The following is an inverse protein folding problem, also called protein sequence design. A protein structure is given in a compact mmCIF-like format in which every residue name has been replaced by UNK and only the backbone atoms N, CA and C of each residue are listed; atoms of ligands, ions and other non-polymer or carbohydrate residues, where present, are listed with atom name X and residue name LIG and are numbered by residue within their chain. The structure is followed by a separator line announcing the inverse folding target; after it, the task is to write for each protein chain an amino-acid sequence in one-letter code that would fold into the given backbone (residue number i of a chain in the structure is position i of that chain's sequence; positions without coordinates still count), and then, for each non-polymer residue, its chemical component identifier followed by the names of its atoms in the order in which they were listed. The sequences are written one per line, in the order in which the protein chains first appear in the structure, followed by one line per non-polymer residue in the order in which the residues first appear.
data_IF_262586838656
#
_entry.id   IF_262586838656
#
_cell.length_a   1.000
_cell.length_b   1.000
_cell.length_c   1.000
_cell.angle_alpha   90.00
_cell.angle_beta   90.00
_cell.angle_gamma   90.00
#
_symmetry.space_group_name_H-M   'P 1'
#
loop_
_entity.id
_entity.type
_entity.pdbx_description
1 polymer ?
#
# COMPACT_ATOMS: atom_id res chain seq x y z
N UNK A 1 13.00 -29.25 -52.58
CA UNK A 1 13.59 -28.78 -50.92
C UNK A 1 14.97 -28.28 -51.24
N UNK A 2 14.66 -26.73 -50.54
CA UNK A 2 13.75 -26.45 -49.64
C UNK A 2 13.65 -24.77 -49.88
N UNK A 3 12.50 -24.41 -49.29
CA UNK A 3 11.77 -23.18 -49.62
C UNK A 3 12.43 -22.37 -48.64
N UNK A 4 12.96 -20.93 -48.92
CA UNK A 4 13.82 -19.95 -48.10
C UNK A 4 12.49 -19.06 -47.29
N UNK A 5 12.04 -19.08 -46.48
CA UNK A 5 10.84 -18.18 -46.53
C UNK A 5 11.86 -16.83 -45.16
N UNK A 6 11.40 -15.91 -45.87
CA UNK A 6 11.77 -14.72 -45.78
C UNK A 6 10.95 -13.80 -44.18
N UNK A 7 11.65 -14.08 -43.35
CA UNK A 7 11.06 -13.34 -41.64
C UNK A 7 10.54 -12.14 -42.02
N UNK A 8 9.55 -11.57 -42.06
CA UNK A 8 9.51 -10.02 -41.88
C UNK A 8 10.35 -9.45 -40.62
N UNK A 9 10.95 -8.23 -41.08
CA UNK A 9 11.89 -7.21 -40.54
C UNK A 9 10.78 -6.62 -39.57
N UNK A 10 11.08 -6.89 -38.38
CA UNK A 10 9.79 -5.61 -37.10
C UNK A 10 9.81 -4.16 -37.27
N UNK A 11 8.80 -3.68 -37.72
CA UNK A 11 8.93 -2.69 -38.04
C UNK A 11 9.23 -1.75 -36.71
N UNK A 12 10.51 -0.77 -36.74
CA UNK A 12 11.07 -0.07 -35.66
C UNK A 12 10.03 1.53 -35.75
N UNK A 13 8.88 1.75 -35.17
CA UNK A 13 8.31 2.81 -35.03
C UNK A 13 8.93 3.93 -34.77
N UNK A 14 8.83 5.07 -35.78
CA UNK A 14 9.48 6.44 -35.42
C UNK A 14 9.48 6.98 -34.49
N UNK A 15 10.11 7.47 -33.69
CA UNK A 15 9.45 8.27 -32.31
C UNK A 15 9.58 9.58 -32.64
N UNK A 16 8.71 10.08 -32.83
CA UNK A 16 8.45 11.29 -33.05
C UNK A 16 8.71 12.72 -31.93
N UNK A 17 9.85 13.39 -32.18
CA UNK A 17 10.24 14.04 -30.69
C UNK A 17 8.93 15.19 -30.37
N UNK A 18 9.16 15.12 -28.86
CA UNK A 18 8.71 16.58 -28.80
C UNK A 18 7.47 16.68 -27.78
N UNK A 19 6.64 15.92 -26.69
CA UNK A 19 6.41 15.37 -25.63
C UNK A 19 6.59 14.25 -24.52
N UNK A 20 7.26 14.64 -23.54
CA UNK A 20 7.54 14.08 -22.11
C UNK A 20 6.00 13.70 -21.83
N UNK A 21 6.25 12.16 -22.03
CA UNK A 21 5.17 11.53 -21.30
C UNK A 21 4.62 11.86 -20.40
N UNK A 22 3.04 12.23 -19.95
CA UNK A 22 2.26 12.82 -18.76
C UNK A 22 2.83 11.81 -17.45
N UNK A 23 2.99 12.28 -16.67
CA UNK A 23 3.00 11.39 -15.25
C UNK A 23 1.56 11.30 -14.61
N UNK A 24 1.38 10.11 -13.94
CA UNK A 24 -0.09 10.28 -13.38
C UNK A 24 0.33 9.19 -12.41
N UNK A 25 -0.08 9.80 -10.99
CA UNK A 25 -0.48 8.89 -9.78
C UNK A 25 -1.78 9.26 -8.98
N UNK A 26 -2.35 8.01 -8.65
CA UNK A 26 -3.70 7.64 -8.06
C UNK A 26 -3.02 7.05 -6.62
N UNK A 27 -3.74 7.64 -5.65
CA UNK A 27 -3.93 7.26 -4.12
C UNK A 27 -5.43 6.64 -3.81
N UNK A 28 -5.06 6.23 -3.04
CA UNK A 28 -6.25 5.78 -1.94
C UNK A 28 -6.44 5.60 -0.74
N UNK A 29 -7.22 6.14 0.38
CA UNK A 29 -6.85 6.03 1.94
C UNK A 29 -8.27 4.98 2.24
N UNK A 30 -8.48 4.05 1.61
CA UNK A 30 -9.53 3.17 1.74
C UNK A 30 -10.82 3.22 1.15
N UNK A 31 -11.73 2.30 1.44
CA UNK A 31 -12.82 2.18 0.73
C UNK A 31 -13.98 1.48 1.84
N UNK A 32 -15.38 2.07 2.11
CA UNK A 32 -16.06 1.79 3.54
C UNK A 32 -17.02 3.17 3.45
N UNK A 33 -18.07 2.63 4.48
CA UNK A 33 -19.17 3.40 4.61
C UNK A 33 -18.83 4.38 5.72
N UNK A 34 -18.59 5.81 5.35
CA UNK A 34 -18.37 7.05 6.11
C UNK A 34 -19.52 7.51 6.96
N UNK A 35 -20.27 7.22 8.33
CA UNK A 35 -21.51 7.67 8.64
C UNK A 35 -21.66 9.24 8.15
N UNK A 36 -22.67 9.53 7.16
CA UNK A 36 -22.54 11.26 6.79
C UNK A 36 -22.76 12.04 8.36
N UNK A 37 -23.80 11.26 9.44
CA UNK A 37 -23.85 12.47 10.54
C UNK A 37 -22.62 12.45 11.08
N UNK A 38 -21.49 11.29 11.07
CA UNK A 38 -19.99 11.53 12.19
C UNK A 38 -19.71 12.11 10.76
N UNK A 39 -19.39 12.73 9.61
CA UNK A 39 -18.13 13.64 8.95
C UNK A 39 -18.86 15.26 9.18
N UNK A 40 -18.53 15.21 10.10
CA UNK A 40 -17.93 17.26 9.99
C UNK A 40 -17.73 17.71 9.26
N UNK A 41 -17.29 19.18 8.98
CA UNK A 41 -16.36 19.69 7.55
C UNK A 41 -15.39 19.35 8.34
N UNK A 42 -14.90 19.37 9.30
CA UNK A 42 -13.75 19.30 9.92
C UNK A 42 -13.25 18.08 9.83
N UNK A 43 -13.83 16.94 10.03
CA UNK A 43 -13.10 15.69 9.77
C UNK A 43 -13.07 15.64 8.56
N UNK A 44 -13.88 15.64 7.75
CA UNK A 44 -13.74 15.87 5.86
C UNK A 44 -13.00 16.25 5.34
N UNK A 45 -12.41 17.74 5.89
CA UNK A 45 -10.90 18.35 5.61
C UNK A 45 -9.92 17.95 5.90
N UNK A 46 -9.90 17.33 7.23
CA UNK A 46 -8.63 16.36 7.93
C UNK A 46 -8.37 15.22 6.66
N UNK A 47 -9.37 14.63 6.12
CA UNK A 47 -9.28 13.30 5.32
C UNK A 47 -8.92 13.96 3.84
N UNK A 48 -9.11 14.64 3.24
CA UNK A 48 -8.76 15.25 2.00
C UNK A 48 -7.29 16.37 2.31
N UNK A 49 -6.93 16.80 3.32
CA UNK A 49 -5.57 17.41 3.80
C UNK A 49 -4.50 15.72 3.81
N UNK A 50 -4.87 14.90 4.51
CA UNK A 50 -4.20 13.68 4.12
C UNK A 50 -3.70 13.06 3.50
N UNK A 51 -5.13 12.73 2.00
CA UNK A 51 -5.28 12.37 0.62
C UNK A 51 -3.96 13.04 0.15
N UNK A 52 -4.63 14.49 0.26
CA UNK A 52 -3.43 15.65 -0.46
C UNK A 52 -2.12 15.74 -0.01
N UNK A 53 -1.45 15.23 1.43
CA UNK A 53 -0.71 15.04 1.55
C UNK A 53 0.80 13.81 0.50
N UNK A 54 -0.35 13.07 0.27
CA UNK A 54 0.53 11.61 0.26
C UNK A 54 0.41 11.84 -1.28
N UNK A 55 -0.67 12.49 -1.71
CA UNK A 55 -0.60 12.65 -3.41
C UNK A 55 0.57 13.73 -3.43
N UNK A 56 0.69 14.91 -2.79
CA UNK A 56 1.74 15.85 -2.99
C UNK A 56 3.25 14.84 -2.82
N UNK A 57 3.82 14.08 -1.95
CA UNK A 57 4.91 13.81 -1.82
C UNK A 57 5.22 12.30 -2.86
N UNK A 58 4.13 11.83 -3.35
CA UNK A 58 4.86 10.80 -4.78
C UNK A 58 4.58 11.91 -6.09
N UNK A 59 3.66 12.90 -6.11
CA UNK A 59 4.16 13.86 -7.01
C UNK A 59 5.34 14.63 -6.86
N UNK A 60 5.65 14.93 -6.44
CA UNK A 60 7.17 15.95 -5.80
C UNK A 60 8.28 15.02 -6.70
N UNK A 61 8.03 13.32 -6.15
CA UNK A 61 8.80 12.22 -6.92
C UNK A 61 9.22 12.56 -8.35
N UNK A 62 7.91 12.12 -8.99
CA UNK A 62 7.31 12.25 -10.42
C UNK A 62 8.04 13.51 -11.36
N UNK A 63 7.66 15.21 -10.33
CA UNK A 63 7.74 15.85 -11.17
C UNK A 63 9.08 16.51 -10.99
N UNK A 64 10.13 15.53 -9.96
CA UNK A 64 11.67 15.30 -10.21
C UNK A 64 11.88 14.74 -10.77
N UNK A 65 11.42 14.04 -11.64
CA UNK A 65 11.88 12.44 -12.69
C UNK A 65 12.27 11.56 -12.09
N UNK A 66 11.70 11.38 -10.80
CA UNK A 66 11.83 9.94 -10.18
C UNK A 66 11.29 8.65 -10.45
N UNK A 67 11.50 7.56 -9.95
CA UNK A 67 10.51 6.76 -10.64
C UNK A 67 9.32 6.62 -10.09
N UNK A 68 8.32 5.31 -10.95
CA UNK A 68 7.30 6.05 -10.49
C UNK A 68 7.19 4.91 -9.14
N UNK A 69 7.89 3.89 -8.72
CA UNK A 69 8.02 2.65 -7.75
C UNK A 69 8.20 3.91 -6.23
N UNK A 70 9.33 4.98 -6.71
CA UNK A 70 9.65 5.57 -5.75
C UNK A 70 8.38 6.57 -4.54
N UNK A 71 7.54 6.55 -6.51
CA UNK A 71 6.72 7.70 -6.17
C UNK A 71 5.57 7.28 -5.09
N UNK A 72 5.45 5.92 -5.45
CA UNK A 72 3.98 5.14 -5.11
C UNK A 72 4.84 4.90 -3.12
N UNK A 73 5.82 4.50 -3.30
CA UNK A 73 6.59 4.34 -1.74
C UNK A 73 6.48 5.66 -1.27
N UNK A 74 6.59 6.90 -1.49
CA UNK A 74 6.68 8.05 -0.83
C UNK A 74 5.28 8.53 -0.58
N UNK A 75 4.00 8.50 -1.20
CA UNK A 75 2.60 8.39 -1.05
C UNK A 75 2.32 7.12 0.10
N UNK A 76 2.48 6.15 0.01
CA UNK A 76 2.19 5.08 0.73
C UNK A 76 2.96 5.59 2.31
N UNK A 77 4.31 6.13 2.81
CA UNK A 77 4.52 6.19 4.02
C UNK A 77 3.75 7.46 4.39
N UNK A 78 3.23 8.55 3.43
CA UNK A 78 2.88 9.19 4.15
C UNK A 78 1.43 9.32 5.05
N UNK A 79 0.54 7.88 3.87
CA UNK A 79 -0.49 7.52 4.49
C UNK A 79 -0.52 6.90 5.57
N UNK A 80 0.95 5.58 5.98
CA UNK A 80 1.53 5.04 7.17
C UNK A 80 1.53 5.91 8.40
N UNK A 81 2.62 7.33 8.27
CA UNK A 81 2.38 8.13 9.43
C UNK A 81 1.32 8.96 9.95
N UNK A 82 -0.03 8.80 9.21
CA UNK A 82 -1.44 9.72 9.41
C UNK A 82 -2.27 8.84 10.19
N UNK A 83 -2.15 9.21 11.20
CA UNK A 83 -3.47 8.38 12.19
C UNK A 83 -5.00 8.11 12.13
N UNK A 84 -5.16 8.73 10.58
CA UNK A 84 -6.93 9.09 10.17
C UNK A 84 -6.73 7.25 9.53
N UNK A 85 -5.69 6.73 8.61
CA UNK A 85 -5.82 6.21 7.53
C UNK A 85 -5.22 4.65 8.69
N UNK A 86 -5.94 3.54 7.79
CA UNK A 86 -5.23 2.05 8.17
C UNK A 86 -4.13 1.32 7.37
N UNK A 87 -3.27 1.76 8.13
CA UNK A 87 -2.12 2.07 7.73
C UNK A 87 -1.00 2.31 8.60
N UNK A 88 -0.12 1.97 9.06
CA UNK A 88 0.84 1.86 10.08
C UNK A 88 0.44 2.78 10.91
N UNK A 89 0.38 3.79 11.82
CA UNK A 89 -0.14 4.58 12.59
C UNK A 89 -1.46 4.83 12.59
N UNK A 90 -2.60 4.74 13.34
CA UNK A 90 -3.54 4.19 12.84
C UNK A 90 -4.34 2.94 12.60
N UNK A 91 -3.37 2.03 12.76
CA UNK A 91 -3.81 0.67 12.31
C UNK A 91 -4.81 -0.09 13.19
N UNK A 92 -6.16 -0.74 12.67
CA UNK A 92 -6.97 -1.56 13.13
C UNK A 92 -6.23 -2.32 13.71
N UNK A 93 -7.10 -2.61 14.71
CA UNK A 93 -6.29 -3.50 15.95
C UNK A 93 -7.16 -4.98 15.84
N UNK A 94 -6.20 -6.56 16.45
CA UNK A 94 -6.35 -7.29 16.41
C UNK A 94 -7.35 -7.72 17.35
N UNK A 95 -8.14 -9.21 17.37
CA UNK A 95 -8.50 -9.48 18.63
C UNK A 95 -7.80 -9.46 19.90
N UNK A 96 -6.75 -9.55 20.18
CA UNK A 96 -6.18 -8.53 21.43
C UNK A 96 -5.69 -7.65 21.59
N UNK A 97 -5.87 -6.67 20.92
CA UNK A 97 -6.01 -5.27 20.73
C UNK A 97 -4.64 -4.57 20.46
N UNK A 98 -3.99 -5.33 19.42
CA UNK A 98 -2.62 -4.94 19.24
C UNK A 98 -2.87 -5.10 17.96
N UNK A 99 -1.44 -3.95 17.40
CA UNK A 99 -1.30 -3.38 15.61
C UNK A 99 -0.74 -4.96 14.91
N UNK A 100 -1.00 -5.28 13.68
CA UNK A 100 -0.04 -6.06 12.81
C UNK A 100 -0.35 -5.48 11.55
N UNK A 101 0.55 -5.54 11.14
CA UNK A 101 0.49 -4.64 9.71
C UNK A 101 1.24 -5.35 8.81
N UNK A 102 0.75 -5.01 7.45
CA UNK A 102 0.81 -5.71 6.21
C UNK A 102 1.02 -4.71 5.17
N UNK A 103 2.45 -4.67 3.84
CA UNK A 103 2.46 -3.82 3.02
C UNK A 103 2.95 -4.76 1.68
N UNK A 104 3.13 -4.49 0.53
CA UNK A 104 3.60 -4.74 -0.55
C UNK A 104 3.78 -3.33 -1.51
N UNK A 105 5.13 -3.40 -2.35
CA UNK A 105 5.76 -2.61 -3.49
C UNK A 105 5.61 -3.62 -4.68
N UNK A 106 5.47 -3.07 -5.75
CA UNK A 106 5.91 -4.01 -6.82
C UNK A 106 5.98 -2.82 -8.50
N UNK A 107 7.12 -2.99 -8.67
CA UNK A 107 7.56 -2.81 -10.17
C UNK A 107 7.21 -3.44 -11.36
N UNK A 108 6.54 -2.84 -12.16
CA UNK A 108 5.64 -3.30 -13.38
C UNK A 108 6.85 -3.28 -14.41
N UNK A 109 8.14 -2.52 -14.66
CA UNK A 109 8.88 -2.74 -15.43
C UNK A 109 9.68 -3.89 -15.40
N UNK A 110 10.03 -4.43 -13.90
CA UNK A 110 10.89 -5.53 -14.14
C UNK A 110 10.03 -6.68 -12.86
N UNK A 111 8.87 -6.26 -12.73
CA UNK A 111 8.05 -7.76 -12.28
C UNK A 111 8.27 -8.29 -10.59
N UNK A 112 9.82 -7.21 -10.27
CA UNK A 112 10.24 -7.37 -8.86
C UNK A 112 8.98 -6.82 -8.27
N UNK A 113 8.82 -7.71 -6.86
CA UNK A 113 8.03 -7.47 -5.80
C UNK A 113 8.55 -7.79 -4.61
N UNK A 114 8.11 -6.63 -3.46
CA UNK A 114 8.43 -6.85 -1.81
C UNK A 114 7.16 -6.50 -1.03
N UNK A 115 7.39 -7.43 -0.13
CA UNK A 115 5.91 -7.48 0.30
C UNK A 115 6.44 -7.88 2.14
N UNK A 116 5.81 -7.82 2.93
CA UNK A 116 5.51 -8.00 4.38
C UNK A 116 4.14 -8.08 5.04
N UNK A 117 4.02 -8.77 6.24
CA UNK A 117 3.36 -9.24 7.04
C UNK A 117 3.09 -9.54 7.90
N UNK A 118 2.08 -8.98 9.03
CA UNK A 118 2.41 -9.40 10.80
C UNK A 118 3.43 -8.65 11.31
N UNK A 119 3.73 -7.62 10.91
CA UNK A 119 4.91 -6.80 11.79
C UNK A 119 4.45 -5.81 12.35
N UNK A 120 4.96 -5.35 13.60
CA UNK A 120 4.86 -4.89 14.57
C UNK A 120 5.17 -3.68 15.13
N UNK A 121 6.76 -3.87 14.87
CA UNK A 121 7.66 -2.58 15.36
C UNK A 121 7.86 -1.69 13.97
N UNK A 122 7.84 -2.05 13.00
CA UNK A 122 8.13 -1.10 11.80
C UNK A 122 7.55 0.07 11.59
N UNK A 123 7.80 1.23 11.58
CA UNK A 123 7.13 2.59 11.47
C UNK A 123 6.47 2.62 10.19
N UNK A 124 7.18 2.33 8.98
CA UNK A 124 6.60 2.49 7.92
C UNK A 124 6.90 1.00 7.14
N UNK A 125 5.82 0.24 6.95
CA UNK A 125 5.52 -1.31 6.20
C UNK A 125 5.84 -1.27 5.08
N UNK A 126 5.27 0.03 4.36
CA UNK A 126 5.85 -0.11 3.08
C UNK A 126 7.32 0.17 2.56
N UNK A 127 8.22 0.88 2.99
CA UNK A 127 9.33 1.23 3.35
C UNK A 127 10.64 -0.31 3.51
N UNK A 128 9.85 -0.98 4.39
CA UNK A 128 10.33 -2.23 4.38
C UNK A 128 9.39 -3.44 3.47
N UNK A 129 9.07 -3.49 2.94
CA UNK A 129 8.48 -4.51 2.01
C UNK A 129 9.01 -3.79 0.25
N UNK A 130 9.36 -2.77 0.45
CA UNK A 130 10.37 -2.19 -0.49
C UNK A 130 11.83 -2.60 -0.44
N UNK A 131 12.45 -2.93 0.98
CA UNK A 131 13.50 -3.12 1.54
C UNK A 131 13.72 -4.60 0.96
N UNK A 132 12.90 -5.47 0.90
CA UNK A 132 12.48 -6.64 0.65
C UNK A 132 13.16 -6.96 -0.41
N UNK A 133 11.97 -6.35 -1.47
CA UNK A 133 12.14 -6.48 -3.11
C UNK A 133 13.64 -5.64 -3.26
N UNK A 134 14.66 -4.67 -2.77
CA UNK A 134 15.44 -4.89 -3.01
C UNK A 134 17.02 -5.54 -2.60
N UNK A 135 16.55 -5.49 -1.24
CA UNK A 135 18.21 -6.08 -0.44
C UNK A 135 17.79 -7.97 -0.38
N UNK A 136 16.87 -8.35 -0.89
CA UNK A 136 16.69 -9.65 -0.75
C UNK A 136 16.46 -10.31 -2.49
N UNK A 137 16.61 -11.64 -1.71
CA UNK A 137 16.21 -12.76 -2.96
C UNK A 137 14.49 -13.30 -3.12
N UNK A 138 14.04 -12.68 -2.10
CA UNK A 138 12.72 -12.90 -1.78
C UNK A 138 11.45 -11.79 -1.83
N UNK A 139 10.22 -12.45 -1.85
CA UNK A 139 9.02 -11.75 -2.09
C UNK A 139 8.51 -11.11 -0.87
N UNK A 140 8.08 -12.08 -0.34
CA UNK A 140 7.31 -11.70 1.20
C UNK A 140 7.98 -12.59 2.01
N UNK A 141 8.28 -11.58 3.36
CA UNK A 141 8.46 -12.04 4.69
C UNK A 141 7.40 -11.89 5.76
N UNK A 142 7.64 -12.32 6.64
CA UNK A 142 6.53 -12.29 7.93
C UNK A 142 7.03 -12.07 9.59
N UNK A 143 6.59 -11.49 10.25
CA UNK A 143 6.69 -10.82 11.83
C UNK A 143 8.41 -10.40 11.83
N UNK A 144 8.72 -11.87 12.92
CA UNK A 144 10.01 -11.23 13.04
C UNK A 144 11.24 -11.18 12.45
N UNK A 145 11.04 -12.25 11.59
CA UNK A 145 12.22 -12.35 10.80
C UNK A 145 12.02 -10.93 9.66
N UNK A 146 10.96 -10.35 9.38
CA UNK A 146 10.91 -9.14 8.75
C UNK A 146 11.63 -7.88 9.62
N UNK A 147 11.19 -8.31 11.10
CA UNK A 147 11.38 -7.04 11.52
C UNK A 147 12.93 -6.84 11.75
N UNK A 148 13.73 -8.22 11.81
CA UNK A 148 15.27 -8.53 12.25
C UNK A 148 16.10 -8.06 10.51
N UNK A 149 15.51 -7.72 9.43
CA UNK A 149 15.34 -7.37 8.35
C UNK A 149 15.68 -5.76 8.59
N UNK A 150 14.64 -5.20 8.98
CA UNK A 150 14.28 -3.49 9.04
C UNK A 150 15.51 -3.41 10.46
N UNK A 151 15.49 -3.83 11.24
CA UNK A 151 16.74 -3.45 12.04
C UNK A 151 18.10 -3.35 11.21
N UNK A 152 18.46 -4.42 11.01
CA UNK A 152 19.60 -4.41 10.07
C UNK A 152 20.25 -3.81 9.13
N UNK A 153 19.11 -3.34 8.46
CA UNK A 153 19.38 -1.72 7.27
C UNK A 153 18.60 -0.78 8.43
N UNK A 154 18.61 -0.16 9.19
CA UNK A 154 18.28 0.63 10.04
C UNK A 154 17.09 1.35 10.10
N UNK A 155 15.66 0.54 9.31
CA UNK A 155 14.95 1.12 9.30
C UNK A 155 14.21 1.54 10.78
N UNK A 156 13.30 2.99 11.11
CA UNK A 156 13.06 3.17 12.30
C UNK A 156 11.50 2.45 12.75
N UNK A 157 12.51 1.85 13.99
CA UNK A 157 11.89 0.83 14.96
C UNK A 157 11.23 1.50 15.67
N UNK A 158 9.75 1.51 16.25
CA UNK A 158 9.30 2.20 16.96
C UNK A 158 8.50 1.38 18.17
N UNK A 159 7.79 1.55 19.44
CA UNK A 159 7.35 1.42 20.37
C UNK A 159 5.55 0.55 19.47
N UNK A 160 5.44 -0.64 19.77
CA UNK A 160 3.86 -0.86 19.23
C UNK A 160 2.73 0.35 19.67
N UNK A 161 2.64 0.76 20.89
CA UNK A 161 1.88 1.89 21.28
C UNK A 161 1.98 3.06 19.99
N UNK A 162 2.84 2.87 19.25
CA UNK A 162 2.99 4.35 18.08
C UNK A 162 1.51 4.02 16.96
N UNK A 163 1.43 2.98 16.93
CA UNK A 163 0.36 2.39 16.35
C UNK A 163 -0.61 2.56 16.17
N UNK A 164 -1.08 2.71 17.92
CA UNK A 164 -2.58 2.42 18.10
C UNK A 164 -3.22 3.79 19.23
N UNK A 165 -4.35 4.04 18.06
CA UNK A 165 -4.89 5.29 18.43
C UNK A 165 -6.16 5.27 19.20
N UNK A 166 -6.37 6.42 20.43
CA UNK A 166 -8.01 6.14 21.01
C UNK A 166 -9.22 6.07 20.08
N UNK A 167 -8.91 6.28 18.96
CA UNK A 167 -9.97 6.21 17.82
C UNK A 167 -9.92 4.47 17.36
N UNK A 168 -9.04 3.81 17.39
CA UNK A 168 -9.14 2.63 16.89
C UNK A 168 -9.62 1.79 17.88
N UNK A 169 -8.95 2.24 19.39
CA UNK A 169 -9.10 1.36 20.36
C UNK A 169 -10.67 1.48 21.16
N UNK A 170 -11.35 2.54 20.55
CA UNK A 170 -13.11 2.43 20.48
C UNK A 170 -13.50 2.38 19.55
N UNK A 171 -12.95 2.26 18.57
CA UNK A 171 -13.72 1.04 17.44
C UNK A 171 -13.88 -0.43 17.53
N UNK A 172 -12.58 -0.68 17.94
CA UNK A 172 -12.20 -1.99 18.23
C UNK A 172 -13.43 -2.04 19.74
N UNK A 173 -13.73 -1.90 20.42
CA UNK A 173 -14.42 -1.67 21.65
C UNK A 173 -16.00 -1.94 21.34
N UNK A 174 -16.50 -0.82 20.05
CA UNK A 174 -17.70 -1.06 19.51
C UNK A 174 -17.50 -2.35 18.86
N UNK A 175 -16.83 -2.70 17.78
CA UNK A 175 -17.24 -3.95 17.75
C UNK A 175 -17.31 -5.31 18.02
N UNK A 176 -16.45 -5.12 19.10
CA UNK A 176 -16.49 -6.15 20.68
C UNK A 176 -17.65 -6.25 21.18
N UNK A 177 -18.74 -4.96 21.06
CA UNK A 177 -19.52 -5.16 22.17
C UNK A 177 -20.93 -5.65 21.47
N UNK A 178 -21.08 -5.15 19.43
CA UNK A 178 -21.92 -6.17 19.10
C UNK A 178 -21.24 -7.46 18.14
N UNK A 179 -20.99 -8.43 19.04
CA UNK A 179 -20.42 -9.71 18.87
C UNK A 179 -21.94 -10.02 16.97
N UNK A 180 -21.11 -10.55 16.55
CA UNK A 180 -22.12 -11.05 15.03
C UNK A 180 -22.12 -12.24 15.28
N UNK A 181 -22.93 -12.83 14.58
CA UNK A 181 -23.80 -14.51 14.91
C UNK A 181 -22.25 -15.13 13.65
N UNK A 182 -22.01 -16.02 13.38
CA UNK A 182 -21.15 -16.44 12.79
C UNK A 182 -21.81 -16.79 11.40
N UNK A 183 -21.30 -16.27 10.40
CA UNK A 183 -21.46 -16.01 8.84
C UNK A 183 -22.16 -14.25 8.65
N UNK A 184 -22.57 -13.48 9.37
CA UNK A 184 -22.99 -12.31 9.37
C UNK A 184 -22.15 -11.51 8.27
N UNK A 185 -22.33 -10.91 7.34
CA UNK A 185 -21.40 -10.07 6.25
C UNK A 185 -20.88 -9.34 7.04
N UNK A 186 -19.31 -9.08 7.24
CA UNK A 186 -18.61 -7.96 7.46
C UNK A 186 -19.22 -6.63 6.95
N UNK A 187 -19.42 -5.59 7.87
CA UNK A 187 -20.27 -4.22 7.34
C UNK A 187 -19.21 -3.33 6.58
N UNK A 188 -19.45 -2.70 5.69
CA UNK A 188 -18.44 -1.21 5.08
C UNK A 188 -18.43 -0.78 5.85
N UNK A 189 -18.65 0.00 7.22
CA UNK A 189 -18.17 0.34 8.57
C UNK A 189 -17.05 -0.34 9.12
N UNK A 190 -17.08 -1.61 9.13
CA UNK A 190 -16.39 -2.53 9.90
C UNK A 190 -15.00 -2.73 9.12
N UNK A 191 -15.20 -2.42 7.75
CA UNK A 191 -13.38 -2.32 6.84
C UNK A 191 -13.23 -0.67 6.77
N UNK A 192 -12.58 -0.79 7.93
CA UNK A 192 -11.65 0.97 7.89
C UNK A 192 -10.70 0.61 6.48
N UNK A 193 -10.22 1.27 5.46
CA UNK A 193 -9.99 1.05 4.16
C UNK A 193 -8.45 1.13 4.31
N UNK A 194 -8.01 -0.22 3.77
CA UNK A 194 -6.53 -0.01 3.69
C UNK A 194 -6.22 1.13 2.65
N UNK A 195 -4.52 1.59 2.31
CA UNK A 195 -4.02 2.73 1.78
C UNK A 195 -3.31 1.90 0.79
N UNK A 196 -3.48 2.38 -0.58
CA UNK A 196 -2.82 2.21 -1.74
C UNK A 196 -2.14 3.66 -2.95
N UNK A 197 -1.12 4.08 -3.55
CA UNK A 197 -0.65 4.30 -4.54
C UNK A 197 -0.73 3.23 -5.94
N UNK A 198 -0.70 3.71 -7.09
CA UNK A 198 -0.29 3.50 -8.53
C UNK A 198 0.51 4.77 -9.14
N UNK A 199 1.03 4.61 -10.03
CA UNK A 199 2.26 5.40 -10.89
C UNK A 199 2.53 5.27 -12.23
N UNK A 200 2.78 6.05 -12.96
CA UNK A 200 3.10 6.16 -13.98
C UNK A 200 4.29 6.97 -13.80
N UNK A 201 5.44 6.86 -14.61
CA UNK A 201 6.56 7.88 -14.38
C UNK A 201 6.90 7.98 -16.16
N UNK A 202 8.29 8.86 -16.34
CA UNK A 202 8.04 9.73 -17.21
C UNK A 202 8.87 8.93 -18.88
N UNK A 203 9.46 7.61 -17.99
CA UNK A 203 10.21 6.36 -18.29
C UNK A 203 9.14 5.25 -19.38
N UNK A 204 7.90 5.83 -18.74
CA UNK A 204 6.87 5.10 -19.17
C UNK A 204 6.83 4.07 -18.14
N UNK A 205 7.56 3.28 -16.80
CA UNK A 205 6.93 2.78 -15.89
C UNK A 205 6.19 3.11 -15.07
N UNK A 206 5.32 1.80 -14.80
CA UNK A 206 4.38 1.53 -13.74
C UNK A 206 4.67 0.70 -12.55
N UNK A 207 4.41 1.60 -11.14
CA UNK A 207 4.45 0.76 -10.05
C UNK A 207 3.22 1.14 -9.36
N UNK A 208 3.29 0.02 -8.31
CA UNK A 208 1.99 0.20 -7.29
C UNK A 208 2.79 -0.17 -5.62
N UNK A 209 1.84 0.03 -4.90
CA UNK A 209 2.48 0.24 -3.18
C UNK A 209 0.77 0.07 -2.45
N UNK A 210 0.90 -0.85 -1.76
CA UNK A 210 -0.39 -1.18 -0.92
C UNK A 210 -0.25 -1.11 0.44
N UNK A 211 -0.94 -0.68 1.53
CA UNK A 211 -0.30 -1.14 2.95
C UNK A 211 -1.72 -1.06 3.93
N UNK A 212 -1.66 -1.92 4.92
CA UNK A 212 -2.96 -1.99 5.62
C UNK A 212 -2.53 -2.45 7.23
N UNK A 213 -3.61 -2.06 7.98
CA UNK A 213 -3.56 -2.55 9.67
C UNK A 213 -4.38 -3.96 9.40
N UNK A 214 -5.05 -4.36 8.38
CA UNK A 214 -5.87 -5.49 8.52
C UNK A 214 -7.25 -5.05 8.35
N UNK A 215 -8.20 -6.03 9.39
CA UNK A 215 -9.60 -5.88 9.51
C UNK A 215 -9.77 -5.75 11.27
N UNK A 216 -10.52 -4.63 12.00
CA UNK A 216 -10.80 -4.42 13.22
C UNK A 216 -11.60 -6.13 13.62
N UNK A 217 -10.83 -6.30 15.21
CA UNK A 217 -11.11 -7.60 15.81
C UNK A 217 -10.40 -8.69 14.79
N UNK A 218 -9.58 -8.35 13.58
CA UNK A 218 -9.22 -9.66 13.52
C UNK A 218 -8.65 -10.98 14.54
N UNK A 219 -8.80 -12.35 13.68
CA UNK A 219 -7.66 -13.06 14.74
C UNK A 219 -6.03 -12.23 14.39
N UNK A 220 -5.09 -12.27 15.58
CA UNK A 220 -3.72 -11.91 15.32
C UNK A 220 -3.09 -13.03 14.55
N UNK A 221 -2.08 -12.58 13.54
CA UNK A 221 -1.76 -13.79 12.73
C UNK A 221 -2.57 -14.28 10.87
N UNK A 222 -3.54 -13.31 10.86
CA UNK A 222 -4.61 -13.10 9.94
C UNK A 222 -3.94 -12.06 9.06
N UNK A 223 -3.62 -12.60 7.86
CA UNK A 223 -3.16 -11.97 6.93
C UNK A 223 -4.48 -11.39 5.97
N UNK A 224 -3.96 -10.34 5.75
CA UNK A 224 -4.91 -9.57 4.23
C UNK A 224 -4.69 -10.12 2.41
N UNK A 225 -5.10 -9.29 1.69
CA UNK A 225 -5.24 -9.28 0.35
C UNK A 225 -3.69 -8.19 0.07
N UNK A 226 -3.82 -7.15 1.00
CA UNK A 226 -2.68 -6.43 1.09
C UNK A 226 -0.87 -6.64 0.33
N UNK A 227 -0.90 -7.40 1.38
CA UNK A 227 0.70 -8.52 0.66
C UNK A 227 0.70 -9.29 0.04
N UNK A 228 -0.55 -9.64 -0.76
CA UNK A 228 -0.76 -10.87 -1.80
C UNK A 228 0.00 -9.84 -2.75
N UNK A 229 1.03 -9.98 -3.62
CA UNK A 229 1.35 -9.66 -5.55
C UNK A 229 0.16 -10.18 -6.06
N UNK A 230 -0.72 -9.63 -6.81
CA UNK A 230 -1.70 -10.42 -7.34
C UNK A 230 -3.24 -10.27 -6.92
N UNK A 231 -3.17 -10.10 -5.61
CA UNK A 231 -4.44 -9.77 -4.97
C UNK A 231 -4.84 -8.12 -4.68
N UNK A 232 -3.90 -7.84 -3.81
CA UNK A 232 -4.03 -6.21 -3.24
C UNK A 232 -2.99 -5.56 -3.89
N UNK A 233 -2.22 -6.20 -4.57
CA UNK A 233 -1.08 -5.22 -5.18
C UNK A 233 -0.07 -6.04 -6.38
N UNK A 234 -0.53 -5.63 -7.65
CA UNK A 234 0.22 -5.09 -9.00
C UNK A 234 0.18 -4.45 -9.35
N UNK A 235 1.54 -4.89 -10.59
CA UNK A 235 1.85 -3.37 -11.83
C UNK A 235 2.57 -4.77 -12.73
N UNK A 236 2.39 -4.02 -14.17
CA UNK A 236 2.77 -4.53 -15.01
C UNK A 236 3.13 -3.85 -16.09
N UNK A 237 4.08 -3.26 -16.97
CA UNK A 237 4.44 -2.07 -17.63
C UNK A 237 3.71 -2.59 -18.97
N UNK A 238 3.39 -3.91 -19.71
CA UNK A 238 2.59 -4.51 -20.67
C UNK A 238 1.21 -4.05 -20.10
N UNK A 239 0.48 -4.19 -19.10
CA UNK A 239 -0.84 -4.09 -18.95
C UNK A 239 -1.16 -2.64 -17.74
N UNK A 240 -1.34 -2.77 -16.66
CA UNK A 240 -1.63 -1.64 -15.81
C UNK A 240 -0.63 -1.98 -14.26
N UNK A 241 -1.12 -1.25 -13.73
CA UNK A 241 -0.68 -0.90 -12.04
C UNK A 241 -2.38 -0.62 -11.02
N UNK A 242 -2.48 -1.60 -10.04
CA UNK A 242 -3.75 -1.82 -9.20
C UNK A 242 -3.36 -1.64 -7.63
N UNK A 243 -3.70 -1.35 -7.19
CA UNK A 243 -3.79 -1.53 -5.38
C UNK A 243 -5.44 -1.56 -5.00
N UNK A 244 -5.23 -2.60 -4.31
CA UNK A 244 -6.89 -3.12 -3.65
C UNK A 244 -7.19 -2.38 -2.46
N UNK A 245 -8.43 -2.74 -1.64
CA UNK A 245 -8.90 -2.27 -0.93
C UNK A 245 -9.85 -2.93 0.21
#
# INVERSE_FOLDING_TARGET
MTAQTCKPAAKAHASGRGRTAPVTLVVHGGAGVIDRAAMTAGVERAYREGIAAALLAGHRVLASDGSSLDAVTAAVAVFEDDPLFNAGRGAALTADATAELDAAVMDGATLRAGAVTLVTTVKNPVLLARLVMEQTHHVLLAGQGAEALARRHGLEIVDPSYFITARRFKALQLVRAKPKAAGEAVTEADKHGTVGAVALDRAGNLAAATSTGGRSNKLSGRVGDSPIVGAGTYANNATVAVSGT
#
